data_IF_241538222500
#
_entry.id   IF_241538222500
#
_cell.length_a   1.000
_cell.length_b   1.000
_cell.length_c   1.000
_cell.angle_alpha   90.00
_cell.angle_beta   90.00
_cell.angle_gamma   90.00
#
_symmetry.space_group_name_H-M   'P 1'
#
loop_
_entity.id
_entity.type
_entity.pdbx_description
1 polymer ?
#
# COMPACT_ATOMS: atom_id res chain seq x y z
N UNK A 1 -7.40 23.15 -11.65
CA UNK A 1 -8.68 22.29 -10.45
C UNK A 1 -9.60 22.43 -10.35
N UNK A 2 -10.52 21.26 -10.61
CA UNK A 2 -12.03 21.47 -9.87
C UNK A 2 -11.75 21.45 -8.89
N UNK A 3 -12.28 22.49 -8.01
CA UNK A 3 -12.28 23.47 -6.42
C UNK A 3 -13.39 22.29 -5.68
N UNK A 4 -14.01 21.43 -6.18
CA UNK A 4 -14.83 20.09 -5.73
C UNK A 4 -14.69 18.74 -5.66
N UNK A 5 -13.25 18.70 -5.35
CA UNK A 5 -13.01 17.14 -5.21
C UNK A 5 -13.75 16.21 -4.22
N UNK A 6 -15.21 16.19 -4.40
CA UNK A 6 -16.44 15.67 -3.73
C UNK A 6 -15.76 14.44 -3.29
N UNK A 7 -14.95 13.65 -3.54
CA UNK A 7 -14.27 12.01 -3.25
C UNK A 7 -15.84 11.05 -3.21
N UNK A 8 -16.94 11.29 -3.75
CA UNK A 8 -17.81 10.61 -4.09
C UNK A 8 -17.45 8.75 -4.77
N UNK A 9 -17.13 9.64 -6.07
CA UNK A 9 -17.19 8.70 -7.61
C UNK A 9 -15.86 7.66 -6.55
N UNK A 10 -14.67 8.56 -6.26
CA UNK A 10 -13.30 7.68 -5.70
C UNK A 10 -13.97 6.61 -4.56
N UNK A 11 -14.82 6.76 -3.82
CA UNK A 11 -15.16 5.94 -2.45
C UNK A 11 -16.17 4.90 -3.16
N UNK A 12 -16.90 5.48 -4.13
CA UNK A 12 -18.06 3.90 -4.36
C UNK A 12 -16.78 3.52 -5.65
N UNK A 13 -16.15 3.65 -6.37
CA UNK A 13 -14.92 2.58 -7.37
C UNK A 13 -14.46 1.96 -5.94
N UNK A 14 -13.75 2.59 -4.62
CA UNK A 14 -13.12 1.83 -4.31
C UNK A 14 -14.04 0.99 -3.26
N UNK A 15 -14.85 1.00 -2.74
CA UNK A 15 -15.59 0.12 -2.24
C UNK A 15 -16.15 -1.44 -3.45
N UNK A 16 -16.23 -0.81 -5.04
CA UNK A 16 -16.42 -1.92 -5.90
C UNK A 16 -15.11 -2.90 -6.25
N UNK A 17 -13.78 -1.95 -6.19
CA UNK A 17 -12.58 -2.59 -6.84
C UNK A 17 -12.21 -3.26 -5.31
N UNK A 18 -11.86 -2.71 -4.36
CA UNK A 18 -11.05 -2.54 -3.22
C UNK A 18 -9.65 -2.10 -3.15
N UNK A 19 -8.95 -2.72 -4.65
CA UNK A 19 -7.67 -2.21 -4.85
C UNK A 19 -7.89 -1.62 -6.44
N UNK A 20 -7.26 -0.33 -6.22
CA UNK A 20 -6.96 0.82 -7.73
C UNK A 20 -5.68 0.82 -7.40
N UNK A 21 -5.15 0.97 -8.83
CA UNK A 21 -4.52 1.54 -9.70
C UNK A 21 -4.88 3.31 -9.91
N UNK A 22 -3.73 3.85 -9.24
CA UNK A 22 -3.92 5.38 -9.29
C UNK A 22 -2.89 6.49 -10.27
N UNK A 23 -3.23 7.09 -10.96
CA UNK A 23 -2.55 8.12 -11.59
C UNK A 23 -2.52 9.79 -11.25
N UNK A 24 -1.88 9.97 -10.41
CA UNK A 24 -1.93 11.24 -9.60
C UNK A 24 -1.09 12.41 -10.71
N UNK A 25 -1.78 13.67 -10.76
CA UNK A 25 -0.96 14.70 -10.99
C UNK A 25 0.34 15.25 -10.23
N UNK A 26 1.83 15.41 -10.68
CA UNK A 26 2.92 15.58 -10.04
C UNK A 26 3.04 16.76 -9.25
N UNK A 27 2.06 17.95 -9.40
CA UNK A 27 1.56 18.83 -8.27
C UNK A 27 1.36 18.46 -7.59
N UNK A 28 0.74 17.33 -6.68
CA UNK A 28 0.61 16.53 -5.85
C UNK A 28 -0.95 17.04 -5.28
N UNK A 29 -0.87 16.43 -3.76
CA UNK A 29 -2.24 17.29 -3.01
C UNK A 29 -3.27 16.63 -2.92
N UNK A 30 -3.34 15.84 -4.14
CA UNK A 30 -4.57 14.49 -4.77
C UNK A 30 -5.19 13.54 -3.52
N UNK A 31 -3.78 13.02 -3.45
CA UNK A 31 -3.65 11.65 -1.94
C UNK A 31 -4.01 12.10 -0.52
N UNK A 32 -3.33 13.52 -0.31
CA UNK A 32 -4.01 13.87 0.75
C UNK A 32 -5.36 14.54 1.04
N UNK A 33 -5.41 14.94 0.12
CA UNK A 33 -7.45 15.67 -0.08
C UNK A 33 -8.20 14.28 -0.91
N UNK A 34 -7.97 13.16 -1.31
CA UNK A 34 -8.48 11.94 -1.22
C UNK A 34 -8.61 11.70 0.27
N UNK A 35 -7.97 11.33 1.03
CA UNK A 35 -7.08 10.77 2.53
C UNK A 35 -8.65 11.01 3.34
N UNK A 36 -8.10 12.62 3.54
CA UNK A 36 -9.00 13.61 4.27
C UNK A 36 -10.54 13.16 3.97
N UNK A 37 -11.20 13.24 2.41
CA UNK A 37 -12.39 12.90 2.65
C UNK A 37 -13.10 11.71 2.72
N UNK A 38 -11.58 10.29 2.74
CA UNK A 38 -12.49 9.21 3.04
C UNK A 38 -12.19 9.76 4.70
N UNK A 39 -11.40 10.12 5.44
CA UNK A 39 -11.43 10.09 7.10
C UNK A 39 -12.69 10.22 7.62
N UNK A 40 -13.08 11.55 6.55
CA UNK A 40 -14.65 12.10 6.68
C UNK A 40 -15.80 11.15 6.43
N UNK A 41 -15.71 9.88 5.82
CA UNK A 41 -16.32 8.77 5.72
C UNK A 41 -16.20 7.66 6.64
N UNK A 42 -15.18 7.85 8.11
CA UNK A 42 -15.19 6.94 8.47
C UNK A 42 -13.68 5.87 8.53
N UNK A 43 -13.01 6.04 7.46
CA UNK A 43 -12.09 4.98 7.28
C UNK A 43 -10.69 5.52 8.08
N UNK A 44 -10.03 4.52 8.65
CA UNK A 44 -8.73 5.18 9.11
C UNK A 44 -7.79 4.76 7.98
N UNK A 45 -7.33 5.76 7.76
CA UNK A 45 -5.96 6.19 6.30
C UNK A 45 -4.73 6.03 7.21
N UNK A 46 -3.90 4.98 6.18
CA UNK A 46 -2.54 5.06 6.40
C UNK A 46 -1.48 5.24 4.95
N UNK A 47 -0.70 6.12 4.87
CA UNK A 47 0.10 6.54 3.41
C UNK A 47 1.50 5.76 3.99
N UNK A 48 2.10 5.34 3.01
CA UNK A 48 3.22 4.39 3.03
C UNK A 48 3.95 4.22 1.37
N UNK A 49 5.13 4.13 1.41
CA UNK A 49 6.12 3.88 0.15
C UNK A 49 5.85 2.37 -0.11
N UNK A 50 5.75 1.91 -1.43
CA UNK A 50 5.94 0.49 -1.75
C UNK A 50 7.23 0.19 -2.03
N UNK A 51 7.96 1.23 -2.10
CA UNK A 51 9.39 0.70 -2.35
C UNK A 51 10.02 -0.17 -0.94
N UNK A 52 11.12 -1.35 -1.60
CA UNK A 52 11.36 -2.15 -1.02
C UNK A 52 10.79 -3.26 0.34
N UNK A 53 9.05 -3.44 -0.09
CA UNK A 53 8.63 -4.46 0.02
C UNK A 53 8.91 -5.79 -0.06
N UNK A 54 9.24 -6.41 -1.31
CA UNK A 54 9.83 -7.26 -1.85
C UNK A 54 8.81 -8.70 -1.74
N UNK A 55 8.03 -8.96 -0.39
CA UNK A 55 6.69 -9.46 -0.06
C UNK A 55 5.65 -8.72 0.09
N UNK A 56 4.78 -7.89 -0.51
CA UNK A 56 3.49 -7.11 0.23
C UNK A 56 2.98 -7.76 0.84
N UNK A 57 2.73 -8.74 1.24
CA UNK A 57 2.14 -9.00 2.72
C UNK A 57 2.64 -9.63 3.70
N UNK A 58 3.94 -9.45 4.05
CA UNK A 58 5.13 -9.99 4.87
C UNK A 58 5.51 -8.90 5.32
N UNK A 59 5.68 -7.50 4.26
CA UNK A 59 6.01 -6.58 4.98
C UNK A 59 4.93 -5.17 5.99
N UNK A 60 3.73 -5.90 4.67
CA UNK A 60 2.71 -4.78 5.49
C UNK A 60 1.90 -5.20 6.34
N UNK A 61 1.77 -6.34 6.45
CA UNK A 61 0.80 -7.60 7.33
C UNK A 61 1.11 -8.29 8.63
N UNK A 62 2.23 -8.39 8.32
CA UNK A 62 3.07 -9.70 9.19
C UNK A 62 4.11 -9.31 10.21
N UNK A 63 4.55 -9.64 11.44
CA UNK A 63 5.54 -9.89 12.14
C UNK A 63 6.54 -10.44 11.29
N UNK A 64 7.62 -10.17 11.22
CA UNK A 64 9.05 -10.71 10.50
C UNK A 64 10.26 -10.26 10.79
N UNK A 65 11.23 -11.10 10.75
CA UNK A 65 12.49 -10.82 10.92
C UNK A 65 13.15 -10.64 9.87
N UNK A 66 13.81 -9.18 9.79
CA UNK A 66 14.82 -9.00 8.74
C UNK A 66 16.14 -9.43 9.58
N UNK A 67 17.70 -9.31 8.50
CA UNK A 67 18.86 -9.14 8.84
C UNK A 67 19.21 -8.06 8.60
N UNK A 68 20.02 -6.89 9.82
CA UNK A 68 20.55 -6.14 9.02
C UNK A 68 21.98 -6.14 8.53
N UNK A 69 22.16 -4.94 7.51
CA UNK A 69 23.60 -5.19 7.02
C UNK A 69 24.98 -5.07 8.09
N UNK A 70 25.11 -6.98 7.56
CA UNK A 70 26.59 -7.12 8.82
C UNK A 70 28.12 -7.35 8.21
N UNK A 71 28.72 -7.07 9.07
CA UNK A 71 30.40 -7.18 8.50
C UNK A 71 30.88 -8.32 8.28
N UNK A 72 29.80 -9.83 8.30
CA UNK A 72 30.27 -11.20 8.15
C UNK A 72 31.40 -11.79 9.19
N UNK A 73 31.70 -10.93 10.17
CA UNK A 73 32.78 -11.20 10.67
C UNK A 73 32.14 -11.52 12.11
N UNK A 74 31.52 -11.31 12.69
CA UNK A 74 30.63 -11.54 14.16
C UNK A 74 29.65 -13.53 13.71
N UNK A 75 30.46 -14.45 13.80
CA UNK A 75 30.36 -15.16 14.05
C UNK A 75 30.75 -15.47 15.95
N UNK A 76 29.83 -15.47 16.77
CA UNK A 76 30.44 -15.42 18.27
C UNK A 76 29.94 -16.85 18.75
N UNK A 77 30.23 -17.94 17.66
CA UNK A 77 30.32 -19.20 18.12
C UNK A 77 28.99 -19.84 18.57
N UNK A 78 27.50 -18.87 17.91
CA UNK A 78 26.44 -19.63 17.67
C UNK A 78 25.85 -19.79 16.97
N UNK A 79 25.91 -20.01 15.61
CA UNK A 79 25.59 -19.68 14.27
C UNK A 79 26.24 -19.60 13.12
N UNK A 80 25.72 -19.58 12.20
CA UNK A 80 26.66 -18.95 10.44
C UNK A 80 26.92 -17.64 10.58
N UNK A 81 27.71 -17.02 10.27
CA UNK A 81 27.96 -15.58 10.16
C UNK A 81 27.05 -14.51 9.39
N UNK A 82 25.89 -15.07 10.02
CA UNK A 82 24.41 -14.64 9.25
C UNK A 82 24.13 -13.20 10.21
N UNK A 83 24.51 -12.27 10.91
CA UNK A 83 23.56 -11.76 12.05
C UNK A 83 23.10 -12.28 12.63
N UNK A 84 22.44 -11.38 13.58
CA UNK A 84 21.04 -11.38 14.37
C UNK A 84 19.90 -11.10 13.43
N UNK A 85 18.57 -11.73 13.73
CA UNK A 85 17.73 -11.91 13.34
C UNK A 85 16.47 -10.79 14.07
N UNK A 86 16.88 -9.79 13.29
CA UNK A 86 16.12 -8.73 14.33
C UNK A 86 14.58 -8.17 13.97
N UNK A 87 13.39 -8.80 14.88
CA UNK A 87 11.85 -8.52 14.37
C UNK A 87 11.27 -7.07 13.94
N UNK A 88 10.54 -7.00 13.07
CA UNK A 88 9.81 -5.60 12.37
C UNK A 88 8.53 -5.83 12.68
N UNK A 89 7.88 -4.65 13.10
CA UNK A 89 6.63 -4.97 13.20
C UNK A 89 5.88 -4.43 11.12
N UNK A 90 4.73 -4.72 11.38
CA UNK A 90 3.92 -4.76 10.25
C UNK A 90 4.08 -3.16 10.02
N UNK A 91 4.78 -2.87 8.91
CA UNK A 91 4.48 -1.30 8.04
C UNK A 91 3.10 -0.79 7.90
N UNK A 92 1.88 -1.33 7.81
CA UNK A 92 0.35 -0.99 8.13
C UNK A 92 -0.12 -1.01 9.20
N UNK A 93 0.83 -1.78 10.32
CA UNK A 93 0.16 -1.72 11.99
C UNK A 93 -0.38 -0.90 12.13
N UNK A 94 -0.88 0.18 11.74
CA UNK A 94 -1.18 1.67 12.78
C UNK A 94 -2.61 1.78 11.89
N UNK A 95 -2.67 0.91 10.99
CA UNK A 95 -4.12 0.72 9.99
C UNK A 95 -5.15 -0.29 10.69
N UNK A 96 -4.82 -1.51 12.09
CA UNK A 96 -4.93 -1.71 12.15
C UNK A 96 -5.18 -1.78 13.99
N UNK A 97 -5.34 -0.72 14.21
CA UNK A 97 -5.51 0.14 15.81
C UNK A 97 -6.76 -0.10 15.73
N UNK A 98 -7.83 -0.06 14.78
CA UNK A 98 -9.09 0.19 14.96
C UNK A 98 -9.73 -0.39 14.29
N UNK A 99 -9.91 -1.50 14.97
CA UNK A 99 -10.07 -2.99 13.70
C UNK A 99 -11.59 -2.90 13.49
N UNK A 100 -12.63 -1.87 13.94
CA UNK A 100 -13.70 -1.69 13.39
C UNK A 100 -14.24 -0.95 12.35
N UNK A 101 -13.17 -0.19 12.26
CA UNK A 101 -12.87 0.65 11.06
C UNK A 101 -12.52 0.01 9.62
N UNK A 102 -13.16 0.79 7.97
CA UNK A 102 -13.04 0.47 7.37
C UNK A 102 -11.46 1.47 7.32
N UNK A 103 -10.45 0.39 6.15
CA UNK A 103 -9.31 0.52 6.53
C UNK A 103 -8.52 0.94 4.99
N UNK A 104 -8.05 2.35 4.39
CA UNK A 104 -7.42 2.81 3.44
C UNK A 104 -5.48 2.30 3.82
N UNK A 105 -5.63 1.73 3.11
CA UNK A 105 -3.47 1.99 3.04
C UNK A 105 -3.36 2.62 1.21
N UNK A 106 -2.47 3.65 1.21
CA UNK A 106 -2.36 4.12 0.17
C UNK A 106 -0.47 3.96 0.11
N UNK A 107 -0.33 3.52 -1.06
CA UNK A 107 0.69 3.08 -1.42
C UNK A 107 1.58 4.21 -2.38
N UNK A 108 2.90 4.76 -2.22
CA UNK A 108 3.28 5.60 -2.85
C UNK A 108 4.12 4.67 -3.75
N UNK A 109 4.80 5.60 -5.04
CA UNK A 109 6.02 4.57 -5.99
C UNK A 109 5.32 2.79 -6.30
N UNK A 110 4.22 2.66 -6.56
CA UNK A 110 3.21 1.59 -7.03
C UNK A 110 4.01 1.34 -7.97
N UNK A 111 4.95 1.92 -8.87
CA UNK A 111 5.55 1.36 -10.05
C UNK A 111 6.80 0.61 -9.73
N UNK A 112 7.33 0.13 -8.66
CA UNK A 112 8.37 -0.87 -8.74
C UNK A 112 7.93 -1.65 -8.41
N UNK A 113 6.79 -1.92 -8.35
CA UNK A 113 6.14 -3.48 -8.10
C UNK A 113 6.18 -4.15 -9.28
N UNK A 114 6.41 -5.61 -9.27
CA UNK A 114 6.36 -6.38 -10.02
C UNK A 114 4.57 -7.12 -10.13
N UNK A 115 4.47 -7.63 -11.45
CA UNK A 115 3.25 -7.99 -11.75
C UNK A 115 2.87 -8.95 -10.02
N UNK A 116 3.04 -9.48 -10.09
CA UNK A 116 3.39 -11.17 -8.53
C UNK A 116 2.93 -10.30 -7.72
N UNK A 117 3.49 -9.15 -7.41
CA UNK A 117 3.65 -8.56 -6.74
C UNK A 117 2.40 -7.36 -5.95
N UNK A 118 1.75 -6.84 -7.19
CA UNK A 118 0.45 -5.95 -7.54
C UNK A 118 -0.34 -6.94 -7.24
N UNK A 119 -0.41 -8.52 -7.58
CA UNK A 119 -1.34 -9.46 -7.61
C UNK A 119 -1.67 -9.98 -6.47
N UNK A 120 -0.11 -10.06 -5.56
CA UNK A 120 -0.56 -10.13 -4.15
C UNK A 120 -1.43 -9.53 -3.13
N UNK A 121 -1.39 -7.74 -3.55
CA UNK A 121 -2.09 -6.75 -3.15
C UNK A 121 -3.43 -7.10 -3.30
N UNK A 122 -3.97 -7.51 -4.55
CA UNK A 122 -4.98 -7.46 -4.55
C UNK A 122 -5.59 -9.17 -3.94
N UNK A 123 -5.24 -10.25 -3.77
CA UNK A 123 -5.64 -11.51 -2.69
C UNK A 123 -6.03 -11.02 -1.61
N UNK A 124 -4.63 -9.53 -1.08
CA UNK A 124 -4.72 -9.34 0.63
C UNK A 124 -6.44 -8.26 0.36
N UNK A 125 -6.72 -7.74 -0.39
CA UNK A 125 -8.21 -6.63 -0.69
C UNK A 125 -9.14 -7.58 -1.10
N UNK A 126 -8.64 -9.05 -1.47
CA UNK A 126 -9.81 -9.72 -1.40
C UNK A 126 -10.07 -10.50 -0.80
N UNK A 127 -9.14 -11.08 0.21
CA UNK A 127 -9.19 -12.00 1.75
C UNK A 127 -10.09 -10.91 2.75
N UNK A 128 -9.56 -9.61 2.98
CA UNK A 128 -10.13 -8.68 4.08
C UNK A 128 -11.14 -7.86 3.12
N UNK A 129 -12.19 -7.76 3.28
CA UNK A 129 -13.16 -7.11 2.98
C UNK A 129 -13.23 -5.62 3.79
N UNK A 130 -12.65 -5.42 4.75
CA UNK A 130 -12.40 -4.28 5.58
C UNK A 130 -11.08 -3.40 5.14
N UNK A 131 -9.95 -4.01 4.25
CA UNK A 131 -9.04 -3.31 3.35
C UNK A 131 -9.55 -2.97 2.38
N UNK A 132 -8.82 -1.99 2.10
CA UNK A 132 -8.83 -1.27 0.30
C UNK A 132 -7.36 -0.81 0.33
N UNK A 133 -7.14 -1.18 -0.75
CA UNK A 133 -5.77 -0.30 -1.17
C UNK A 133 -5.62 0.75 -2.67
N UNK A 134 -5.12 1.68 -2.33
CA UNK A 134 -4.26 2.58 -3.73
C UNK A 134 -3.05 1.95 -3.49
N UNK A 135 -2.42 1.99 -5.12
CA UNK A 135 -1.50 1.74 -5.80
C UNK A 135 -1.01 3.14 -6.43
N UNK A 136 -0.38 4.07 -6.14
CA UNK A 136 -0.29 5.55 -7.01
C UNK A 136 0.88 5.02 -7.99
N UNK A 137 0.52 4.32 -9.64
CA UNK A 137 1.50 3.89 -10.50
C UNK A 137 1.99 4.56 -11.26
N UNK A 138 1.89 6.05 -11.33
CA UNK A 138 2.79 7.20 -12.06
C UNK A 138 2.18 8.10 -11.93
N UNK A 139 2.46 9.34 -12.52
CA UNK A 139 2.17 10.82 -12.97
C UNK A 139 0.92 10.89 -14.10
N UNK A 140 0.13 11.18 -14.17
CA UNK A 140 -0.85 11.82 -15.24
C UNK A 140 -0.88 13.21 -14.71
N UNK A 141 -1.14 13.88 -16.37
CA UNK A 141 -1.77 15.37 -16.61
C UNK A 141 -2.87 15.59 -15.93
N UNK A 142 -3.84 15.10 -15.62
CA UNK A 142 -4.77 14.78 -14.42
C UNK A 142 -5.42 13.66 -13.50
N UNK A 143 -6.15 13.64 -12.43
CA UNK A 143 -6.73 13.06 -11.48
C UNK A 143 -7.32 11.15 -12.00
N UNK A 144 -6.57 10.35 -12.24
CA UNK A 144 -7.26 9.16 -12.60
C UNK A 144 -6.94 7.90 -12.39
N UNK A 145 -7.83 7.01 -12.18
CA UNK A 145 -7.85 5.88 -11.39
C UNK A 145 -8.85 4.55 -12.63
N UNK A 146 -8.26 3.41 -12.14
CA UNK A 146 -9.30 2.27 -12.24
C UNK A 146 -8.78 0.85 -11.33
N UNK A 147 -9.76 -0.36 -11.55
CA UNK A 147 -9.00 -1.25 -10.83
C UNK A 147 -8.08 -1.63 -11.46
N UNK A 148 -6.66 -2.05 -10.06
CA UNK A 148 -5.55 -2.64 -10.33
C UNK A 148 -5.95 -3.72 -10.90
N UNK A 149 -6.79 -4.81 -11.26
CA UNK A 149 -6.96 -5.92 -11.61
C UNK A 149 -7.23 -5.37 -13.40
N UNK A 150 -7.78 -4.96 -13.54
CA UNK A 150 -8.00 -4.11 -14.65
C UNK A 150 -7.03 -3.37 -15.32
N UNK A 151 -5.73 -2.60 -14.78
CA UNK A 151 -4.68 -1.98 -15.14
C UNK A 151 -3.51 -3.49 -15.16
N UNK A 152 -3.28 -4.23 -14.44
CA UNK A 152 -2.29 -5.16 -14.60
C UNK A 152 -2.91 -6.07 -15.97
N UNK A 153 -4.59 -6.13 -16.26
CA UNK A 153 -4.63 -7.27 -17.57
C UNK A 153 -4.28 -6.80 -18.93
N UNK A 154 -4.39 -5.46 -18.83
CA UNK A 154 -4.41 -4.26 -19.87
C UNK A 154 -3.40 -2.88 -20.37
N UNK A 155 -2.93 -2.74 -19.26
CA UNK A 155 -1.51 -2.00 -19.50
C UNK A 155 -0.78 -2.07 -18.72
N UNK A 156 -0.26 -3.15 -17.64
CA UNK A 156 1.32 -3.48 -17.20
C UNK A 156 2.18 -4.25 -17.74
#
# INVERSE_FOLDING_TARGET
>A
MPLLLTGKKFHNDLNKNKCLAMFAPLEGGYETRLLRRMRAKGFKTYITSARGLGDPEVFLLKLHGIRPPHLGHQSIGRNGALGEVQQVIPQASELFNENDKDKLLWLLEGQVLSQSELESLIKICTSDNKLKIVVEMGGSRKLEWKSLNDYILNEF
#
